data_IF_688885330724
#
_entry.id   IF_688885330724
#
_cell.length_a   1.000
_cell.length_b   1.000
_cell.length_c   1.000
_cell.angle_alpha   90.00
_cell.angle_beta   90.00
_cell.angle_gamma   90.00
#
_symmetry.space_group_name_H-M   'P 1'
#
loop_
_entity.id
_entity.type
_entity.pdbx_description
1 polymer ?
#
# COMPACT_ATOMS: atom_id res chain seq x y z
N UNK A 1 3.68 1.87 -24.07
CA UNK A 1 2.96 1.66 -22.70
C UNK A 1 2.99 3.35 -21.92
N UNK A 2 3.68 4.08 -21.95
CA UNK A 2 3.58 5.29 -21.15
C UNK A 2 2.25 6.08 -21.45
N UNK A 3 2.09 6.70 -22.96
CA UNK A 3 1.27 7.16 -23.20
C UNK A 3 -0.24 6.76 -22.88
N UNK A 4 -0.34 5.03 -22.40
CA UNK A 4 -1.46 4.57 -22.20
C UNK A 4 -1.83 4.80 -20.34
N UNK A 5 -0.72 4.29 -19.45
CA UNK A 5 -0.59 4.95 -18.01
C UNK A 5 -0.94 6.25 -17.85
N UNK A 6 -0.40 7.05 -19.02
CA UNK A 6 -0.50 8.43 -18.73
C UNK A 6 -2.16 8.80 -18.39
N UNK A 7 -3.33 7.87 -19.33
CA UNK A 7 -4.37 8.27 -20.07
C UNK A 7 -5.21 7.36 -18.44
N UNK A 8 -4.42 6.19 -17.24
CA UNK A 8 -5.23 5.88 -16.65
C UNK A 8 -5.40 6.80 -15.38
N UNK A 9 -4.14 7.32 -15.21
CA UNK A 9 -3.88 8.21 -13.55
C UNK A 9 -3.87 9.56 -14.15
N UNK A 10 -4.59 10.23 -15.63
CA UNK A 10 -5.95 10.91 -15.55
C UNK A 10 -7.40 10.80 -15.73
N UNK A 11 -7.58 9.68 -15.85
CA UNK A 11 -9.06 8.93 -15.74
C UNK A 11 -9.07 9.36 -14.00
N UNK A 12 -8.39 8.43 -13.22
CA UNK A 12 -8.47 8.34 -12.05
C UNK A 12 -8.33 9.61 -10.99
N UNK A 13 -7.34 10.56 -11.72
CA UNK A 13 -7.55 11.95 -11.06
C UNK A 13 -8.60 12.99 -11.55
N UNK A 14 -9.14 12.58 -12.86
CA UNK A 14 -10.68 13.21 -13.05
C UNK A 14 -11.28 12.95 -12.38
N UNK A 15 -11.52 11.30 -11.97
CA UNK A 15 -12.82 10.94 -11.03
C UNK A 15 -12.86 11.25 -9.26
N UNK A 16 -11.50 11.32 -8.88
CA UNK A 16 -11.08 12.18 -7.75
C UNK A 16 -11.64 13.82 -8.17
N UNK A 17 -11.30 14.41 -8.98
CA UNK A 17 -11.94 16.01 -9.17
C UNK A 17 -13.33 15.80 -9.43
N UNK A 18 -13.70 15.20 -9.97
CA UNK A 18 -15.45 14.80 -9.82
C UNK A 18 -15.91 14.82 -8.69
N UNK A 19 -15.69 13.70 -8.00
CA UNK A 19 -15.77 13.50 -6.56
C UNK A 19 -15.84 14.39 -5.43
N UNK A 20 -14.47 15.30 -5.68
CA UNK A 20 -14.82 16.36 -4.71
C UNK A 20 -15.33 17.62 -5.10
N UNK A 21 -15.90 17.69 -6.69
CA UNK A 21 -16.93 18.72 -7.08
C UNK A 21 -18.22 18.16 -6.29
N UNK A 22 -18.63 17.28 -6.55
CA UNK A 22 -19.83 16.27 -6.08
C UNK A 22 -19.98 16.62 -4.91
N UNK A 23 -19.38 16.19 -3.99
CA UNK A 23 -18.89 16.38 -2.07
C UNK A 23 -19.06 17.77 -1.71
N UNK A 24 -18.60 19.05 -2.92
CA UNK A 24 -18.46 20.43 -2.30
C UNK A 24 -19.97 20.48 -2.40
N UNK A 25 -20.95 19.97 -3.11
CA UNK A 25 -22.39 20.51 -3.15
C UNK A 25 -23.15 19.72 -2.21
N UNK A 26 -22.27 18.71 -1.12
CA UNK A 26 -23.27 18.59 -0.13
C UNK A 26 -22.59 19.01 1.39
N UNK A 27 -21.51 19.59 1.09
CA UNK A 27 -20.55 20.22 2.29
C UNK A 27 -20.32 21.32 1.39
N UNK A 28 -20.22 22.44 2.30
CA UNK A 28 -19.65 23.59 1.37
C UNK A 28 -18.26 23.75 1.91
N UNK A 29 -17.78 23.18 2.81
CA UNK A 29 -16.47 23.44 3.58
C UNK A 29 -15.79 22.26 2.66
N UNK A 30 -16.05 21.16 2.17
CA UNK A 30 -15.34 20.11 1.48
C UNK A 30 -14.63 20.54 0.79
N UNK A 31 -13.93 21.40 -0.21
CA UNK A 31 -13.05 21.64 -1.35
C UNK A 31 -12.56 22.53 -0.80
N UNK A 32 -12.67 22.65 0.83
CA UNK A 32 -11.53 24.38 1.03
C UNK A 32 -10.09 23.48 1.64
N UNK A 33 -8.86 24.85 1.11
CA UNK A 33 -7.42 24.28 1.08
C UNK A 33 -7.23 23.29 2.38
N UNK A 34 -7.92 24.09 3.97
CA UNK A 34 -7.47 22.77 5.20
C UNK A 34 -8.08 21.82 5.04
N UNK A 35 -9.67 21.61 4.54
CA UNK A 35 -10.22 20.05 4.73
C UNK A 35 -9.30 19.26 3.81
N UNK A 36 -8.90 19.60 2.46
CA UNK A 36 -8.26 18.65 1.19
C UNK A 36 -6.80 18.35 2.05
N UNK A 37 -6.29 19.62 2.68
CA UNK A 37 -4.94 18.77 3.25
C UNK A 37 -5.38 18.10 4.30
N UNK A 38 -6.24 17.93 5.02
CA UNK A 38 -7.13 17.08 6.16
C UNK A 38 -6.60 16.07 5.36
N UNK A 39 -7.67 16.12 4.21
CA UNK A 39 -7.91 14.32 3.81
C UNK A 39 -6.38 13.66 3.04
N UNK A 40 -5.66 14.58 2.52
CA UNK A 40 -4.76 13.98 2.26
C UNK A 40 -3.54 13.70 3.64
N UNK A 41 -3.69 14.20 4.41
CA UNK A 41 -2.89 13.73 5.88
C UNK A 41 -3.65 12.48 5.95
N UNK A 42 -4.75 12.28 6.18
CA UNK A 42 -5.99 10.92 6.66
C UNK A 42 -5.22 10.07 6.16
N UNK A 43 -4.93 10.15 4.42
CA UNK A 43 -4.88 8.93 3.16
C UNK A 43 -3.33 9.04 3.67
N UNK A 44 -2.49 9.73 4.02
CA UNK A 44 -0.72 9.66 3.78
C UNK A 44 -0.69 8.20 4.05
N UNK A 45 -0.77 7.69 6.12
CA UNK A 45 -0.81 6.42 6.29
C UNK A 45 -1.18 4.99 5.45
N UNK A 46 -2.26 5.28 4.48
CA UNK A 46 -2.61 4.67 3.60
C UNK A 46 -1.87 4.54 2.07
N UNK A 47 -1.11 5.81 2.00
CA UNK A 47 -0.12 6.15 0.88
C UNK A 47 0.76 5.15 1.02
N UNK A 48 1.83 5.81 2.14
CA UNK A 48 2.74 4.59 2.42
C UNK A 48 2.52 3.38 2.59
N UNK A 49 1.24 2.96 2.79
CA UNK A 49 1.02 1.72 2.88
C UNK A 49 0.71 0.85 1.47
N UNK A 50 0.56 1.73 0.81
CA UNK A 50 -0.26 1.23 -0.65
C UNK A 50 1.40 1.33 -1.18
N UNK A 51 2.59 2.04 -0.88
CA UNK A 51 3.67 1.64 -1.90
C UNK A 51 4.27 0.41 -1.21
N UNK A 52 4.23 0.40 -0.01
CA UNK A 52 4.73 -1.08 0.54
C UNK A 52 3.94 -2.10 0.00
N UNK A 53 2.42 -2.09 -0.07
CA UNK A 53 2.09 -3.62 -1.09
C UNK A 53 2.29 -3.33 -2.22
N UNK A 54 2.67 -2.34 -3.56
CA UNK A 54 3.17 -2.46 -4.36
C UNK A 54 4.51 -3.04 -4.87
N UNK A 55 5.29 -2.90 -4.27
CA UNK A 55 6.27 -3.85 -4.08
C UNK A 55 6.18 -5.42 -4.55
N UNK A 56 5.31 -5.50 -3.51
CA UNK A 56 4.91 -7.35 -3.29
C UNK A 56 4.08 -7.54 -4.65
N UNK A 57 3.40 -6.48 -4.81
CA UNK A 57 2.34 -6.59 -5.92
C UNK A 57 3.10 -7.15 -7.20
N UNK A 58 4.35 -6.00 -7.63
CA UNK A 58 4.86 -5.69 -8.66
C UNK A 58 5.58 -7.55 -8.94
N UNK A 59 5.61 -8.02 -8.09
CA UNK A 59 6.65 -9.68 -8.16
C UNK A 59 5.56 -10.91 -7.87
N UNK A 60 4.10 -10.56 -8.29
CA UNK A 60 3.28 -11.59 -7.92
C UNK A 60 3.12 -11.74 -6.53
N UNK A 61 3.01 -11.33 -5.64
CA UNK A 61 2.78 -11.83 -4.58
C UNK A 61 2.37 -11.09 -3.74
N UNK A 62 1.24 -11.19 -2.59
CA UNK A 62 0.42 -10.26 -1.64
C UNK A 62 0.71 -10.05 -0.34
N UNK A 63 0.84 -9.09 0.00
CA UNK A 63 1.62 -9.13 1.69
C UNK A 63 0.01 -8.50 2.62
N UNK A 64 -0.24 -9.63 3.18
CA UNK A 64 -1.66 -9.36 3.86
C UNK A 64 -1.43 -9.21 5.49
N UNK A 65 0.15 -9.32 5.54
CA UNK A 65 0.32 -9.27 7.04
C UNK A 65 1.11 -7.82 7.32
N UNK A 66 1.00 -6.95 6.38
CA UNK A 66 1.52 -5.60 6.35
C UNK A 66 0.82 -4.50 7.40
N UNK A 67 -0.59 -4.83 7.64
CA UNK A 67 -1.16 -3.97 9.08
C UNK A 67 -0.95 -4.46 9.84
N UNK A 68 -0.56 -5.68 10.24
CA UNK A 68 -0.57 -6.63 11.40
C UNK A 68 1.28 -6.70 11.80
N UNK A 69 1.56 -6.49 10.65
CA UNK A 69 3.32 -5.53 11.16
C UNK A 69 3.30 -4.68 12.05
N UNK A 70 2.34 -3.46 10.86
CA UNK A 70 2.28 -2.09 11.67
C UNK A 70 1.86 -2.46 13.21
N UNK A 71 0.65 -3.05 13.24
CA UNK A 71 0.09 -3.25 14.96
C UNK A 71 1.05 -3.70 15.53
N UNK A 72 1.60 -4.57 15.37
CA UNK A 72 3.03 -5.17 16.39
C UNK A 72 3.89 -4.22 16.67
N UNK A 73 4.43 -3.86 15.53
CA UNK A 73 5.76 -2.93 15.64
C UNK A 73 5.61 -1.53 16.37
N UNK A 74 3.50 -1.15 16.14
CA UNK A 74 3.49 0.12 16.84
C UNK A 74 3.14 0.08 18.67
N UNK A 75 2.69 -1.64 18.78
CA UNK A 75 2.48 -1.81 19.92
C UNK A 75 4.03 -1.71 20.78
N UNK A 76 5.26 -2.38 20.08
CA UNK A 76 6.89 -2.12 20.55
C UNK A 76 6.98 -1.07 20.66
N UNK A 77 6.89 -0.24 19.60
CA UNK A 77 7.68 1.18 20.10
C UNK A 77 6.72 1.97 21.07
N UNK A 78 5.51 1.80 21.06
CA UNK A 78 4.78 2.81 21.80
C UNK A 78 5.14 2.21 23.73
N UNK A 79 5.52 0.86 24.03
CA UNK A 79 5.85 0.55 25.04
C UNK A 79 6.86 1.02 25.36
N UNK A 80 8.34 1.19 24.29
CA UNK A 80 9.57 0.97 24.57
C UNK A 80 9.63 2.55 24.26
N UNK A 81 8.72 3.36 23.99
CA UNK A 81 8.49 5.02 24.45
C UNK A 81 7.87 5.63 25.68
N UNK A 82 6.97 4.64 26.47
CA UNK A 82 6.66 4.26 27.44
C UNK A 82 7.80 4.04 28.73
N UNK A 83 8.25 2.81 28.29
CA UNK A 83 9.39 2.04 29.39
C UNK A 83 10.60 2.79 29.66
N UNK A 84 11.30 3.49 28.77
CA UNK A 84 12.06 4.74 28.53
C UNK A 84 11.93 5.97 27.57
N UNK A 85 11.23 6.69 28.27
CA UNK A 85 10.45 8.11 28.30
C UNK A 85 12.01 9.04 27.52
N UNK A 86 13.25 8.76 27.84
CA UNK A 86 14.44 9.38 27.79
C UNK A 86 15.08 9.29 26.11
N UNK A 87 14.32 8.25 25.79
CA UNK A 87 14.85 7.60 24.31
C UNK A 87 14.83 8.27 23.13
N UNK A 88 15.85 9.07 22.39
CA UNK A 88 15.79 10.27 21.45
C UNK A 88 14.40 9.56 20.59
N UNK A 89 13.21 10.57 19.81
CA UNK A 89 12.72 9.72 18.69
C UNK A 89 13.01 9.27 17.82
N UNK A 90 14.40 9.87 17.14
CA UNK A 90 15.08 8.69 16.00
C UNK A 90 15.57 7.63 15.96
N UNK A 91 15.49 7.30 17.24
CA UNK A 91 16.06 5.91 17.55
C UNK A 91 14.64 4.89 17.98
N UNK A 92 13.57 5.48 18.02
CA UNK A 92 11.94 4.93 18.18
C UNK A 92 11.75 4.77 16.92
N UNK A 93 11.95 5.84 15.38
CA UNK A 93 11.30 5.76 14.26
C UNK A 93 12.10 4.42 13.61
N UNK A 94 13.67 4.15 14.08
CA UNK A 94 14.95 3.56 13.35
C UNK A 94 14.26 2.29 13.88
N UNK A 95 14.27 1.96 15.28
CA UNK A 95 13.69 0.71 15.57
C UNK A 95 12.26 0.34 15.02
N UNK A 96 11.47 1.00 14.80
CA UNK A 96 9.93 0.98 14.16
C UNK A 96 10.40 0.41 13.10
N UNK A 97 11.54 0.75 11.48
CA UNK A 97 11.73 0.51 10.61
C UNK A 97 12.60 -0.87 10.77
N UNK A 98 13.35 -1.13 11.49
CA UNK A 98 14.12 -2.04 11.63
C UNK A 98 13.37 -3.69 12.26
N UNK A 99 12.21 -2.83 13.48
CA UNK A 99 11.21 -4.43 13.73
C UNK A 99 10.57 -4.61 12.41
N UNK A 100 9.86 -3.71 11.57
CA UNK A 100 9.06 -4.02 10.81
C UNK A 100 9.66 -4.93 9.22
N UNK A 101 11.14 -4.24 9.00
CA UNK A 101 11.89 -4.47 7.84
C UNK A 101 12.33 -6.32 8.52
N UNK A 102 12.55 -6.73 9.76
CA UNK A 102 12.59 -8.16 10.29
C UNK A 102 11.23 -8.84 9.93
N UNK A 103 10.40 -8.19 10.49
CA UNK A 103 9.12 -9.17 10.04
C UNK A 103 8.94 -9.44 8.31
N UNK A 104 8.98 -8.11 7.79
CA UNK A 104 9.03 -8.40 6.56
C UNK A 104 10.14 -9.20 5.90
N UNK A 105 11.01 -9.31 6.22
CA UNK A 105 12.07 -10.37 5.94
C UNK A 105 12.18 -12.12 6.25
N UNK A 106 11.14 -12.47 7.58
CA UNK A 106 10.61 -13.32 7.54
C UNK A 106 9.73 -13.87 6.74
N UNK A 107 8.68 -12.48 5.72
CA UNK A 107 7.34 -13.16 4.76
C UNK A 107 8.38 -13.52 3.51
N UNK A 108 9.58 -12.66 3.35
CA UNK A 108 10.14 -12.90 2.45
C UNK A 108 11.16 -13.95 2.51
N UNK A 109 11.66 -14.51 3.21
CA UNK A 109 12.43 -15.51 3.20
C UNK A 109 11.59 -16.96 3.02
N UNK A 110 10.41 -16.98 3.62
CA UNK A 110 9.41 -18.21 3.85
C UNK A 110 9.18 -18.05 1.93
N UNK A 111 9.00 -17.20 1.41
CA UNK A 111 8.42 -17.52 0.17
C UNK A 111 9.48 -17.21 -0.91
N UNK A 112 10.79 -16.96 -0.76
CA UNK A 112 12.06 -17.27 -1.47
C UNK A 112 12.34 -18.86 -0.96
N UNK A 113 12.93 -18.77 0.15
CA UNK A 113 13.68 -19.73 0.53
C UNK A 113 12.99 -21.05 0.77
N UNK A 114 11.89 -21.52 1.04
CA UNK A 114 10.32 -21.83 0.93
C UNK A 114 9.82 -22.66 0.07
N UNK A 115 9.40 -21.36 -0.79
CA UNK A 115 8.79 -21.59 -1.80
C UNK A 115 7.24 -21.83 -1.56
N UNK A 116 6.99 -21.28 -0.46
CA UNK A 116 5.38 -21.23 0.21
C UNK A 116 4.72 -20.31 -0.80
N UNK A 117 3.79 -20.28 -1.05
CA UNK A 117 2.91 -19.13 -1.62
C UNK A 117 2.83 -18.41 -0.92
N UNK A 118 2.82 -16.65 -1.02
CA UNK A 118 3.18 -15.75 -0.53
C UNK A 118 1.42 -15.48 0.31
N UNK A 119 0.60 -15.53 -0.47
CA UNK A 119 -0.83 -15.23 0.33
C UNK A 119 -0.66 -16.14 1.56
N UNK A 120 -0.45 -17.46 1.50
CA UNK A 120 -0.73 -18.32 2.55
C UNK A 120 0.53 -17.87 3.62
N UNK A 121 1.71 -17.75 3.41
CA UNK A 121 2.71 -17.28 4.40
C UNK A 121 2.09 -15.69 5.10
N UNK A 122 1.76 -14.69 4.24
CA UNK A 122 1.18 -13.87 4.69
C UNK A 122 -0.32 -13.85 5.81
N UNK A 123 -0.92 -14.83 5.27
CA UNK A 123 -2.28 -14.63 5.90
C UNK A 123 -2.36 -15.32 7.59
N UNK A 124 -0.93 -16.57 7.75
CA UNK A 124 -0.30 -17.01 8.67
C UNK A 124 0.23 -16.11 9.41
N UNK A 125 1.49 -15.13 8.76
CA UNK A 125 1.75 -14.35 9.54
C UNK A 125 1.51 -13.19 10.00
N UNK A 126 0.16 -12.81 9.45
CA UNK A 126 -1.05 -11.32 9.83
C UNK A 126 -1.20 -12.56 11.31
N UNK A 127 -2.14 -13.07 11.63
CA UNK A 127 -2.60 -13.65 12.92
C UNK A 127 -1.33 -13.93 13.55
N UNK A 128 0.03 -14.41 13.41
CA UNK A 128 0.94 -14.85 14.44
C UNK A 128 1.44 -12.94 14.90
N UNK A 129 1.20 -12.25 13.81
CA UNK A 129 1.96 -10.70 14.26
C UNK A 129 1.07 -10.43 15.20
N UNK A 130 -0.51 -10.46 14.75
CA UNK A 130 -1.70 -9.68 15.67
C UNK A 130 -1.61 -10.73 16.99
N UNK A 131 -1.05 -11.74 17.22
CA UNK A 131 -0.90 -12.94 18.69
C UNK A 131 0.31 -12.40 19.20
N UNK A 132 1.33 -11.34 18.28
CA UNK A 132 2.71 -11.54 19.24
C UNK A 132 2.59 -10.21 19.33
N UNK A 133 0.94 -9.42 19.22
CA UNK A 133 1.22 -7.70 19.88
C UNK A 133 0.52 -7.75 20.87
N UNK A 134 -0.51 -9.08 20.89
CA UNK A 134 -1.40 -9.16 21.92
C UNK A 134 -0.43 -9.80 23.21
N UNK A 135 0.67 -10.81 22.77
CA UNK A 135 1.47 -11.09 24.08
C UNK A 135 2.31 -10.36 24.47
N UNK A 136 2.99 -9.20 23.83
CA UNK A 136 3.99 -8.08 23.95
C UNK A 136 3.00 -7.45 24.89
N UNK A 137 1.73 -7.16 24.69
CA UNK A 137 1.44 -5.51 25.53
C UNK A 137 0.62 -6.94 26.80
N UNK A 138 0.25 -7.93 26.64
CA UNK A 138 -0.73 -8.49 27.90
C UNK A 138 -1.76 -8.28 27.97
N UNK A 139 -2.55 -8.06 26.28
CA UNK A 139 -3.82 -7.29 25.99
C UNK A 139 -4.09 -6.30 26.59
N UNK A 140 -2.83 -5.71 26.76
CA UNK A 140 -3.47 -3.75 27.46
C UNK A 140 -3.14 -3.01 26.30
N UNK A 141 -3.52 -1.94 26.91
CA UNK A 141 -3.64 -0.54 25.49
C UNK A 141 -2.81 0.26 25.89
N UNK A 142 -1.55 0.96 25.19
CA UNK A 142 -0.85 1.75 25.31
C UNK A 142 -1.52 2.99 24.90
N UNK A 143 -1.69 4.18 26.02
CA UNK A 143 -2.45 5.13 25.94
C UNK A 143 -1.67 6.42 25.52
N UNK A 144 -2.50 7.64 25.24
CA UNK A 144 -1.68 8.81 24.91
C UNK A 144 -0.87 9.52 25.94
N UNK A 145 -1.88 9.46 27.99
CA UNK A 145 -0.47 9.82 28.94
C UNK A 145 0.26 8.88 29.37
N UNK A 146 0.70 7.96 28.51
CA UNK A 146 2.18 6.82 28.99
C UNK A 146 2.82 7.37 27.61
N UNK A 147 2.74 8.12 26.65
CA UNK A 147 3.59 8.38 25.71
C UNK A 147 3.82 9.76 26.19
N UNK A 148 5.39 9.96 25.73
CA UNK A 148 6.23 11.30 25.63
C UNK A 148 5.33 12.30 24.34
N UNK A 149 5.60 13.63 24.91
CA UNK A 149 5.05 14.75 24.33
C UNK A 149 5.82 14.46 22.77
N UNK A 150 7.00 14.48 22.85
CA UNK A 150 7.54 14.39 21.13
C UNK A 150 7.65 13.23 20.89
N UNK A 151 6.92 12.48 21.39
CA UNK A 151 6.54 11.26 20.18
C UNK A 151 5.33 11.44 19.67
N UNK A 152 4.21 12.14 20.29
CA UNK A 152 2.92 12.37 20.01
C UNK A 152 2.87 13.74 19.17
N UNK A 153 3.93 14.34 19.11
CA UNK A 153 3.77 15.88 18.46
C UNK A 153 4.17 15.92 16.99
N UNK A 154 5.17 15.24 16.34
CA UNK A 154 5.96 15.64 15.13
C UNK A 154 5.05 14.92 14.62
N UNK A 155 4.20 13.70 14.03
CA UNK A 155 3.44 13.93 13.22
C UNK A 155 2.25 14.78 13.19
N UNK A 156 2.26 15.50 14.22
CA UNK A 156 1.19 16.70 13.81
C UNK A 156 1.19 18.21 13.96
N UNK A 157 2.66 17.86 14.07
CA UNK A 157 3.41 19.51 13.81
C UNK A 157 2.96 20.28 12.35
N UNK A 158 2.75 21.24 11.99
CA UNK A 158 2.12 21.76 10.62
C UNK A 158 3.49 22.37 10.45
N UNK A 159 4.07 22.08 9.08
CA UNK A 159 5.32 23.00 8.62
C UNK A 159 4.36 23.40 7.26
N UNK A 160 4.35 24.40 6.66
CA UNK A 160 4.09 25.19 4.98
C UNK A 160 2.39 24.19 4.71
N UNK A 161 1.91 24.47 5.82
CA UNK A 161 0.22 24.28 5.68
C UNK A 161 -0.20 23.14 5.77
N UNK A 162 1.26 21.84 6.13
CA UNK A 162 0.67 20.19 5.84
C UNK A 162 1.64 19.80 7.49
N UNK A 163 0.67 18.90 8.12
CA UNK A 163 1.45 18.45 9.04
C UNK A 163 2.62 17.31 8.61
N UNK A 164 3.77 17.41 9.73
CA UNK A 164 4.93 16.16 8.87
C UNK A 164 4.20 14.92 8.68
N UNK A 165 3.40 14.51 8.82
CA UNK A 165 2.99 13.07 8.37
C UNK A 165 2.72 13.11 6.98
N UNK A 166 2.27 14.33 6.31
CA UNK A 166 1.95 14.31 4.97
C UNK A 166 3.71 14.76 4.02
N UNK A 167 4.27 15.41 4.46
CA UNK A 167 5.45 15.48 4.15
C UNK A 167 6.11 14.28 4.41
N UNK A 168 6.26 12.95 5.42
CA UNK A 168 6.65 12.08 5.07
C UNK A 168 5.99 11.39 3.98
N UNK A 169 5.10 11.40 4.16
CA UNK A 169 4.11 10.28 2.95
C UNK A 169 4.77 11.28 1.35
N UNK A 170 4.85 12.76 1.14
CA UNK A 170 5.61 12.87 0.08
C UNK A 170 6.67 12.47 -0.27
N UNK A 171 7.74 12.48 1.06
CA UNK A 171 9.01 12.51 0.57
C UNK A 171 8.94 10.43 0.75
N UNK A 172 8.46 9.95 1.30
CA UNK A 172 8.02 8.24 0.75
C UNK A 172 8.01 8.33 -0.60
N UNK A 173 6.73 8.78 -1.34
CA UNK A 173 6.60 9.37 -2.42
C UNK A 173 7.48 9.59 -3.40
N UNK A 174 8.50 10.13 -3.23
CA UNK A 174 9.51 10.57 -4.00
C UNK A 174 10.99 9.40 -4.08
N UNK A 175 11.10 9.17 -2.93
CA UNK A 175 12.02 7.76 -2.59
C UNK A 175 11.96 6.80 -3.22
N UNK A 176 10.48 6.34 -3.35
CA UNK A 176 9.78 5.28 -3.98
C UNK A 176 9.39 5.33 -5.54
N UNK A 177 9.15 6.44 -6.12
CA UNK A 177 9.54 6.27 -7.24
C UNK A 177 10.95 6.33 -7.40
N UNK A 178 11.62 7.08 -7.40
CA UNK A 178 13.16 7.28 -7.35
C UNK A 178 13.72 5.81 -7.67
N UNK A 179 13.25 4.88 -6.69
CA UNK A 179 13.62 3.55 -5.99
C UNK A 179 13.06 2.50 -7.33
N UNK A 180 12.53 2.52 -7.75
CA UNK A 180 11.25 1.85 -8.97
C UNK A 180 11.88 2.76 -10.24
N UNK A 181 11.61 3.57 -10.22
CA UNK A 181 12.59 3.93 -11.57
C UNK A 181 13.69 3.88 -11.95
N UNK A 182 14.40 3.85 -11.07
CA UNK A 182 16.45 4.57 -11.52
C UNK A 182 17.00 2.92 -10.77
N UNK A 183 16.35 2.25 -9.72
CA UNK A 183 17.23 1.05 -9.22
C UNK A 183 17.27 -0.01 -10.12
N UNK A 184 18.34 -0.79 -9.73
CA UNK A 184 18.45 -2.53 -9.84
C UNK A 184 17.13 -2.93 -9.29
N UNK A 185 16.69 -2.88 -8.28
CA UNK A 185 15.40 -3.09 -7.77
C UNK A 185 14.47 -2.91 -8.59
N UNK A 186 14.14 -2.11 -8.56
CA UNK A 186 12.73 -1.54 -9.65
C UNK A 186 12.73 -2.45 -10.95
N UNK A 187 13.69 -2.41 -11.21
CA UNK A 187 13.93 -3.29 -12.66
C UNK A 187 13.95 -4.57 -12.87
N UNK A 188 14.32 -5.36 -11.92
CA UNK A 188 13.82 -6.86 -11.21
C UNK A 188 12.68 -6.79 -10.96
N UNK A 189 12.11 -6.16 -9.92
CA UNK A 189 10.78 -6.32 -9.54
C UNK A 189 9.81 -6.23 -10.83
N UNK A 190 9.87 -5.78 -11.47
CA UNK A 190 8.80 -5.22 -12.79
C UNK A 190 9.13 -6.62 -13.93
N UNK A 191 10.60 -7.08 -13.84
CA UNK A 191 10.61 -8.57 -14.74
C UNK A 191 10.42 -9.18 -14.26
N UNK A 192 10.34 -9.38 -13.24
CA UNK A 192 10.50 -10.73 -11.88
C UNK A 192 8.35 -10.88 -12.15
N UNK A 193 7.85 -9.75 -12.37
CA UNK A 193 6.16 -9.34 -12.28
C UNK A 193 5.63 -9.82 -13.78
N UNK A 194 6.59 -9.61 -14.46
CA UNK A 194 6.14 -9.88 -16.33
C UNK A 194 5.98 -10.89 -15.93
N UNK A 195 7.64 -11.57 -16.43
CA UNK A 195 7.25 -12.79 -16.92
C UNK A 195 8.55 -13.40 -16.01
N UNK A 196 8.26 -14.34 -15.10
CA UNK A 196 9.49 -14.79 -13.79
C UNK A 196 10.64 -15.65 -14.86
N UNK A 197 9.92 -16.33 -15.77
CA UNK A 197 10.79 -17.40 -16.71
C UNK A 197 11.47 -16.76 -17.66
N UNK A 198 11.38 -15.62 -18.21
CA UNK A 198 12.55 -14.58 -18.99
C UNK A 198 13.29 -14.21 -17.90
N UNK A 199 12.83 -13.17 -16.78
CA UNK A 199 13.66 -12.52 -15.87
C UNK A 199 14.83 -13.66 -15.62
N UNK A 200 14.92 -14.97 -15.45
CA UNK A 200 15.82 -15.63 -14.66
C UNK A 200 16.67 -15.56 -15.81
N UNK A 201 16.28 -16.16 -17.06
CA UNK A 201 17.46 -16.09 -17.93
C UNK A 201 17.77 -15.04 -18.44
N UNK A 202 16.93 -13.49 -18.39
CA UNK A 202 17.80 -12.61 -18.18
C UNK A 202 19.36 -12.23 -16.53
N UNK A 203 19.27 -13.55 -16.18
CA UNK A 203 20.02 -12.97 -14.91
C UNK A 203 19.60 -12.69 -13.87
N UNK A 204 18.18 -12.59 -13.70
CA UNK A 204 17.61 -11.97 -12.58
C UNK A 204 17.10 -12.53 -11.35
N UNK A 205 17.80 -12.76 -10.13
CA UNK A 205 16.90 -13.54 -9.20
C UNK A 205 15.26 -13.30 -8.33
N UNK A 206 14.69 -13.77 -9.41
CA UNK A 206 13.66 -13.88 -8.75
C UNK A 206 13.19 -13.55 -7.58
N UNK A 207 13.57 -14.69 -6.64
CA UNK A 207 13.60 -15.18 -5.18
C UNK A 207 13.75 -14.03 -4.62
N UNK A 208 15.24 -14.01 -4.76
CA UNK A 208 16.15 -12.72 -4.18
C UNK A 208 14.65 -11.12 -4.35
N UNK A 209 14.88 -11.10 -5.28
CA UNK A 209 14.14 -10.20 -5.98
C UNK A 209 12.67 -10.16 -4.77
N UNK A 210 11.74 -10.93 -4.90
CA UNK A 210 10.91 -10.86 -3.63
C UNK A 210 10.91 -10.59 -2.43
N UNK A 211 12.37 -11.76 -1.94
CA UNK A 211 12.79 -11.21 -0.71
C UNK A 211 12.66 -9.95 -0.39
N UNK A 212 13.52 -9.11 -1.04
CA UNK A 212 13.99 -7.83 -1.11
C UNK A 212 12.17 -6.86 -1.00
N UNK A 213 11.15 -7.39 -2.06
CA UNK A 213 10.19 -7.03 -1.82
C UNK A 213 9.46 -6.59 -0.50
N UNK A 214 9.38 -8.02 0.14
CA UNK A 214 8.84 -8.13 1.72
C UNK A 214 9.62 -7.30 2.52
N UNK A 215 10.77 -7.09 2.38
CA UNK A 215 11.79 -6.74 3.53
C UNK A 215 11.58 -5.56 3.35
N UNK A 216 11.40 -4.20 2.26
CA UNK A 216 10.69 -3.10 1.98
C UNK A 216 9.48 -2.56 1.89
N UNK A 217 8.51 -3.61 2.13
CA UNK A 217 7.38 -3.92 2.41
C UNK A 217 7.15 -3.70 4.13
N UNK A 218 7.76 -4.46 4.85
CA UNK A 218 7.50 -4.58 6.04
C UNK A 218 8.52 -2.74 6.71
N UNK A 219 9.83 -2.73 6.05
CA UNK A 219 10.54 -1.52 6.49
C UNK A 219 9.50 -0.15 6.82
N UNK A 220 8.70 -0.19 5.39
CA UNK A 220 7.68 1.15 5.57
C UNK A 220 6.01 0.82 6.05
N UNK A 221 5.94 -0.79 6.52
CA UNK A 221 4.91 -0.73 7.52
C UNK A 221 5.37 -0.54 8.91
N UNK A 222 6.69 -0.76 9.22
CA UNK A 222 6.73 -0.18 10.32
C UNK A 222 7.28 1.09 10.66
N UNK A 223 7.61 1.66 9.40
CA UNK A 223 7.96 3.52 9.69
C UNK A 223 6.01 4.25 9.76
N UNK A 224 5.03 3.22 8.87
CA UNK A 224 3.78 3.59 9.32
C UNK A 224 3.04 3.68 10.45
N UNK A 225 3.81 2.30 11.48
CA UNK A 225 3.46 2.09 12.59
C UNK A 225 3.23 3.27 13.64
N UNK A 226 4.61 4.01 13.62
CA UNK A 226 5.30 5.12 14.09
C UNK A 226 4.50 6.31 14.24
N UNK A 227 3.99 6.27 12.54
CA UNK A 227 3.03 7.30 12.19
C UNK A 227 1.44 7.61 12.77
N UNK A 228 0.90 6.28 12.66
CA UNK A 228 -0.20 5.52 13.05
C UNK A 228 -0.44 5.59 14.99
N UNK A 229 0.61 5.32 15.15
CA UNK A 229 0.50 5.31 17.01
C UNK A 229 0.72 7.17 17.64
N UNK A 230 1.56 7.17 17.36
CA UNK A 230 1.67 9.09 17.53
C UNK A 230 0.60 9.65 16.95
N UNK A 231 -0.38 9.56 15.87
CA UNK A 231 -1.25 10.21 15.51
C UNK A 231 -2.75 10.19 16.11
N UNK A 232 -2.67 8.65 16.15
CA UNK A 232 -3.90 8.16 17.09
C UNK A 232 -3.86 8.24 18.71
N UNK A 233 -2.59 8.57 19.07
CA UNK A 233 -2.58 8.29 20.54
C UNK A 233 -2.56 7.49 21.45
N UNK A 234 -2.45 6.06 20.51
CA UNK A 234 -3.23 5.15 21.26
C UNK A 234 -2.41 3.53 20.47
N UNK A 235 -2.16 2.88 20.92
CA UNK A 235 -1.59 1.47 20.42
C UNK A 235 -2.12 0.59 20.92
N UNK A 236 -3.18 -1.05 20.30
CA UNK A 236 -3.49 -1.91 20.46
C UNK A 236 -3.41 -2.87 19.57
N UNK A 237 -4.20 -4.39 20.06
CA UNK A 237 -4.02 -5.44 19.11
C UNK A 237 -4.55 -5.22 17.70
N UNK A 238 -5.44 -4.41 17.61
CA UNK A 238 -6.24 -4.29 16.42
C UNK A 238 -6.12 -3.03 15.58
N UNK A 239 -5.45 -2.38 15.52
CA UNK A 239 -4.88 -0.98 14.89
C UNK A 239 -4.69 -1.37 13.74
N UNK A 240 -5.22 -0.25 12.59
CA UNK A 240 -5.39 -0.15 11.19
C UNK A 240 -5.76 -2.25 10.96
N UNK A 241 -6.31 -2.57 11.67
CA UNK A 241 -7.16 -3.45 10.62
C UNK A 241 -7.99 -3.24 9.57
N UNK A 242 -8.21 -4.01 9.01
CA UNK A 242 -8.91 -3.96 7.34
C UNK A 242 -7.81 -2.94 6.04
N UNK A 243 -6.71 -2.13 6.77
CA UNK A 243 -5.57 -1.69 5.98
C UNK A 243 -4.65 -2.68 5.30
N UNK A 244 -4.47 -4.08 5.34
CA UNK A 244 -4.24 -4.91 4.33
C UNK A 244 -5.16 -5.21 3.26
N UNK A 245 -6.37 -4.82 3.22
CA UNK A 245 -7.59 -4.75 2.49
C UNK A 245 -7.08 -3.63 1.29
N UNK A 246 -7.14 -2.83 2.13
CA UNK A 246 -7.21 -1.11 1.47
C UNK A 246 -6.11 -1.01 1.01
N UNK A 247 -4.71 -1.30 1.17
CA UNK A 247 -3.63 -0.93 0.85
C UNK A 247 -2.81 -1.96 -0.82
N UNK A 248 -3.49 -3.31 -0.82
CA UNK A 248 -4.22 -3.92 -1.63
C UNK A 248 -5.26 -3.20 -3.11
N UNK A 249 -5.96 -2.71 -2.28
CA UNK A 249 -7.12 -2.19 -3.19
C UNK A 249 -6.79 -0.91 -3.92
N UNK A 250 -6.11 0.42 -3.16
CA UNK A 250 -5.47 1.53 -3.41
C UNK A 250 -4.97 0.91 -4.56
N UNK A 251 -3.74 0.27 -4.77
CA UNK A 251 -2.64 -0.55 -5.94
C UNK A 251 -3.91 -1.01 -7.12
N UNK A 252 -4.71 -1.57 -6.95
CA UNK A 252 -5.51 -2.40 -8.25
C UNK A 252 -6.20 -1.11 -8.49
N UNK A 253 -6.67 0.13 -7.80
CA UNK A 253 -7.93 1.08 -8.28
C UNK A 253 -6.27 2.08 -8.88
N UNK A 254 -5.53 1.96 -8.46
CA UNK A 254 -4.04 2.68 -9.13
C UNK A 254 -3.45 1.68 -10.41
N UNK A 255 -3.97 1.16 -11.25
CA UNK A 255 -3.83 0.12 -12.19
C UNK A 255 -2.87 -0.47 -12.12
N UNK A 256 -1.91 -0.58 -10.80
CA UNK A 256 -1.38 -2.18 -10.33
C UNK A 256 -2.26 -3.35 -10.76
N UNK A 257 -1.44 -4.17 -11.91
CA UNK A 257 -1.87 -5.77 -12.09
C UNK A 257 -1.44 -6.81 -10.76
N UNK A 258 -2.32 -7.20 -10.33
CA UNK A 258 -2.15 -8.18 -9.40
C UNK A 258 -1.52 -9.47 -10.41
N UNK A 259 -1.57 -9.73 -11.03
CA UNK A 259 -0.39 -10.73 -12.00
C UNK A 259 1.07 -10.14 -12.13
N UNK A 260 1.08 -8.83 -11.63
CA UNK A 260 2.64 -8.35 -11.50
C UNK A 260 3.02 -8.10 -12.55
N UNK A 261 4.42 -7.16 -12.31
CA UNK A 261 5.10 -6.66 -13.72
C UNK A 261 4.89 -5.46 -14.15
N UNK A 262 3.56 -4.85 -14.12
CA UNK A 262 2.77 -3.80 -14.87
C UNK A 262 2.42 -2.47 -13.33
N UNK A 263 2.72 -1.47 -13.17
CA UNK A 263 2.00 -0.53 -12.25
C UNK A 263 2.88 1.04 -12.53
N UNK A 264 2.48 1.64 -11.97
CA UNK A 264 2.89 3.09 -11.46
C UNK A 264 2.83 3.50 -10.31
N UNK A 265 3.94 4.36 -9.59
CA UNK A 265 3.59 5.05 -8.46
C UNK A 265 2.74 6.20 -8.02
N UNK A 266 2.83 6.78 -9.25
CA UNK A 266 1.66 7.45 -9.07
C UNK A 266 0.39 7.34 -9.71
N UNK A 267 0.18 6.14 -9.98
CA UNK A 267 -0.97 5.19 -10.05
C UNK A 267 -1.80 4.95 -8.58
N UNK A 268 -0.59 4.40 -7.68
CA UNK A 268 -0.87 3.81 -6.37
C UNK A 268 -1.09 4.93 -5.35
N UNK A 269 -0.20 6.04 -5.66
CA UNK A 269 -0.76 7.30 -5.21
C UNK A 269 -2.29 7.59 -5.16
N UNK A 270 -2.84 8.01 -6.37
CA UNK A 270 -3.74 7.96 -6.65
C UNK A 270 -5.39 7.12 -6.39
N UNK A 271 -4.70 5.76 -6.62
CA UNK A 271 -5.67 4.91 -5.79
C UNK A 271 -5.55 5.41 -4.15
N UNK A 272 -4.62 5.39 -3.62
CA UNK A 272 -4.54 5.60 -2.09
C UNK A 272 -5.65 6.80 -2.25
N UNK A 273 -5.29 7.71 -2.73
CA UNK A 273 -6.09 9.42 -2.53
C UNK A 273 -7.54 9.13 -2.89
N UNK A 274 -7.89 8.36 -4.12
CA UNK A 274 -9.38 8.13 -4.37
C UNK A 274 -10.21 7.26 -3.01
N UNK A 275 -9.48 6.14 -2.79
CA UNK A 275 -10.12 5.69 -0.83
C UNK A 275 -10.20 6.60 -0.21
N UNK A 276 -8.70 7.52 0.09
CA UNK A 276 -8.90 8.49 0.72
C UNK A 276 -10.23 9.79 0.80
N UNK A 277 -10.74 10.07 -0.29
CA UNK A 277 -11.76 10.95 -0.45
C UNK A 277 -13.10 10.48 -0.27
N UNK A 278 -13.15 9.00 -0.56
CA UNK A 278 -14.36 8.09 0.01
C UNK A 278 -14.56 8.51 1.08
N UNK A 279 -13.50 7.55 1.85
CA UNK A 279 -13.20 7.55 3.49
C UNK A 279 -13.45 8.54 4.12
N UNK A 280 -12.93 9.86 4.09
CA UNK A 280 -13.53 11.11 4.44
C UNK A 280 -14.85 11.73 3.94
N UNK A 281 -15.19 11.79 2.98
CA UNK A 281 -16.18 12.38 2.34
C UNK A 281 -17.84 11.23 2.89
N UNK A 282 -17.91 10.31 2.58
CA UNK A 282 -18.99 9.65 3.26
C UNK A 282 -19.26 9.73 4.93
N UNK A 283 -18.63 10.14 5.37
CA UNK A 283 -18.90 10.58 7.13
C UNK A 283 -19.23 11.98 6.97
N UNK A 284 -18.94 12.68 6.21
CA UNK A 284 -19.13 14.27 6.32
C UNK A 284 -20.62 14.12 5.53
N UNK A 285 -21.30 13.65 5.27
CA UNK A 285 -22.59 13.32 4.53
C UNK A 285 -23.52 12.79 5.42
N UNK A 286 -23.25 12.23 6.67
CA UNK A 286 -24.19 11.02 7.52
C UNK A 286 -23.99 9.86 7.17
N UNK A 287 -23.38 9.11 6.47
CA UNK A 287 -23.14 8.12 6.09
C UNK A 287 -22.18 7.29 7.21
N UNK A 288 -23.31 6.15 7.72
CA UNK A 288 -22.40 5.03 8.64
C UNK A 288 -21.28 4.66 8.53
N UNK A 289 -20.20 4.07 8.94
CA UNK A 289 -19.10 3.74 8.89
C UNK A 289 -19.29 2.37 8.73
N UNK A 290 -20.68 1.52 8.58
CA UNK A 290 -20.55 0.48 8.33
C UNK A 290 -21.39 0.29 6.76
N UNK A 291 -21.81 1.20 6.86
CA UNK A 291 -22.26 1.56 5.14
C UNK A 291 -21.23 1.89 4.27
N UNK A 292 -20.21 3.03 4.93
CA UNK A 292 -19.07 3.14 4.35
C UNK A 292 -17.99 2.13 3.55
N UNK A 293 -17.77 1.14 4.33
CA UNK A 293 -16.97 -0.27 4.14
C UNK A 293 -17.52 -1.08 3.26
N UNK A 294 -19.29 -1.45 2.93
CA UNK A 294 -19.67 -1.80 2.03
C UNK A 294 -19.69 -1.63 1.12
N UNK A 295 -19.53 0.08 0.69
CA UNK A 295 -19.53 0.91 -0.18
C UNK A 295 -18.11 0.45 -0.88
N UNK A 296 -16.72 0.75 0.00
CA UNK A 296 -15.60 0.73 -0.02
C UNK A 296 -14.77 -0.76 -0.85
N UNK A 297 -15.57 -1.59 -0.18
CA UNK A 297 -15.90 -3.00 -1.28
C UNK A 297 -16.48 -3.57 -2.28
N UNK A 298 -17.83 -2.46 -2.49
CA UNK A 298 -17.90 -2.54 -3.86
C UNK A 298 -17.33 -1.88 -4.73
N UNK A 299 -16.48 -0.55 -4.37
CA UNK A 299 -15.96 0.14 -5.42
C UNK A 299 -14.54 -0.91 -6.00
N UNK A 300 -14.09 -1.08 -4.70
CA UNK A 300 -12.81 -2.38 -5.08
C UNK A 300 -13.55 -3.63 -5.93
N UNK A 301 -14.11 -3.96 -5.41
CA UNK A 301 -14.99 -5.12 -6.85
C UNK A 301 -14.90 -4.64 -7.97
N UNK A 302 -15.76 -3.17 -8.24
CA UNK A 302 -16.29 -2.99 -9.54
C UNK A 302 -14.51 -2.53 -10.28
N UNK A 303 -13.88 -1.98 -9.88
CA UNK A 303 -12.06 -1.46 -10.07
C UNK A 303 -11.37 -2.68 -10.51
N UNK A 304 -12.00 -3.47 -9.38
CA UNK A 304 -10.96 -5.22 -10.12
C UNK A 304 -11.58 -5.05 -11.54
N UNK A 305 -12.35 -5.53 -11.32
CA UNK A 305 -13.55 -6.16 -12.38
C UNK A 305 -12.77 -5.26 -14.39
N UNK A 306 -13.17 -3.82 -13.73
CA UNK A 306 -12.72 -3.47 -14.51
C UNK A 306 -11.39 -3.46 -15.34
N UNK A 307 -10.40 -3.54 -14.50
CA UNK A 307 -9.11 -3.88 -14.54
C UNK A 307 -8.71 -5.32 -15.23
N UNK A 308 -9.49 -6.27 -15.01
CA UNK A 308 -9.44 -7.60 -15.51
C UNK A 308 -10.06 -7.89 -16.82
N UNK A 309 -11.25 -7.22 -17.15
CA UNK A 309 -11.78 -7.07 -18.46
C UNK A 309 -10.72 -6.62 -19.59
N UNK A 310 -10.41 -5.47 -19.25
CA UNK A 310 -9.30 -5.15 -19.96
C UNK A 310 -7.88 -5.63 -20.39
N UNK A 311 -7.16 -6.54 -19.26
CA UNK A 311 -6.38 -7.25 -19.37
C UNK A 311 -5.95 -8.60 -20.86
N UNK A 312 -8.01 -8.82 -20.74
CA UNK A 312 -7.99 -10.24 -21.20
C UNK A 312 -8.04 -9.95 -22.85
N UNK A 313 -8.32 -8.79 -23.41
CA UNK A 313 -8.54 -8.00 -24.66
C UNK A 313 -7.11 -8.22 -25.30
N UNK A 314 -6.15 -8.07 -24.70
CA UNK A 314 -4.44 -7.81 -25.23
C UNK A 314 -3.81 -9.02 -25.85
N UNK A 315 -4.73 -10.10 -25.04
CA UNK A 315 -3.75 -11.81 -26.48
C UNK A 315 -4.54 -11.79 -27.72
N UNK A 316 -4.32 -10.78 -28.39
CA UNK A 316 -4.33 -11.17 -29.51
C UNK A 316 -3.08 -12.29 -30.64
N UNK A 317 -3.29 -13.58 -30.00
CA UNK A 317 -2.68 -14.42 -30.62
C UNK A 317 -2.26 -13.70 -32.23
N UNK A 318 -1.38 -13.12 -32.54
CA UNK A 318 -0.92 -12.80 -34.22
C UNK A 318 -0.67 -13.87 -35.03
N UNK A 319 -0.35 -14.92 -34.50
CA UNK A 319 -0.31 -16.68 -35.27
C UNK A 319 -1.25 -17.20 -35.40
N UNK A 320 -2.32 -17.00 -34.52
CA UNK A 320 -3.33 -17.75 -35.09
C UNK A 320 -4.10 -17.34 -35.82
N UNK A 321 -4.25 -16.00 -36.37
CA UNK A 321 -4.76 -15.29 -37.14
C UNK A 321 -3.74 -15.19 -39.31
N UNK A 322 -3.16 -15.62 -38.39
CA UNK A 322 -1.93 -16.43 -39.84
C UNK A 322 -1.93 -17.38 -40.02
N UNK A 323 -1.97 -18.58 -39.39
CA UNK A 323 -2.17 -19.73 -39.31
C UNK A 323 -4.16 -19.80 -39.74
N UNK A 324 -4.29 -18.96 -39.38
CA UNK A 324 -6.38 -19.69 -39.95
C UNK A 324 -6.67 -18.50 -41.27
N UNK A 325 -5.27 -17.60 -41.63
CA UNK A 325 -5.39 -16.98 -42.69
C UNK A 325 -4.39 -17.98 -44.23
N UNK A 326 -3.47 -18.72 -43.75
CA UNK A 326 -2.78 -19.84 -44.50
C UNK A 326 -3.72 -20.73 -45.31
N UNK A 327 -4.13 -21.47 -43.85
CA UNK A 327 -5.11 -22.76 -44.18
C UNK A 327 -6.08 -22.10 -45.05
N UNK A 328 -7.26 -20.88 -45.03
CA UNK A 328 -7.72 -20.47 -45.93
C UNK A 328 -7.53 -19.69 -47.64
N UNK A 329 -6.01 -19.98 -47.75
CA UNK A 329 -5.78 -19.84 -49.00
C UNK A 329 -5.56 -20.72 -49.61
N UNK A 330 -4.96 -21.85 -49.09
CA UNK A 330 -4.51 -23.22 -49.25
C UNK A 330 -5.93 -24.28 -49.39
N UNK A 331 -6.72 -23.77 -48.58
CA UNK A 331 -8.39 -24.75 -49.13
C UNK A 331 -8.93 -23.93 -50.44
N UNK A 332 -8.60 -23.01 -51.07
CA UNK A 332 -9.11 -21.76 -51.95
C UNK A 332 -8.52 -22.16 -53.73
N UNK A 333 -6.94 -23.11 -53.27
CA UNK A 333 -6.40 -23.35 -54.46
C UNK A 333 -6.77 -25.04 -54.83
#
# INVERSE_FOLDING_TARGET
>A
MMRLIRKRETLLFAIIVVMIVVFSTRAADFATPDNLAGIFNDTAILIILALAQMTVILTKSIDLSVAANLAFTGMAIAMMNAAFPGLPLIVLILAAVVIGAALGSINGFLVWRLEIPPIVVTLGTLTIYRGMAFVLSGGAWVNAHQMTPTFLAVPRTPILGLPVLSWVAIIIVALMYMLLRYSQFGRSAYATGGNPTAAVYAGIDTGRTKFLAFVLSGALAGLASYLWVSRYAVAYVDIANGFELDSVAACVIGGISIAGGVGSVAGTVLGALFLGVIKNALPVIGISPFTQMAISGTVIILAVAFNARRERNRGRIILRDRAAAEIRTEAAA
#
